data_IF_314439382039
#
_entry.id   IF_314439382039
#
_cell.length_a   1.000
_cell.length_b   1.000
_cell.length_c   1.000
_cell.angle_alpha   90.00
_cell.angle_beta   90.00
_cell.angle_gamma   90.00
#
_symmetry.space_group_name_H-M   'P 1'
#
loop_
_entity.id
_entity.type
_entity.pdbx_description
1 polymer ?
#
# COMPACT_ATOMS: atom_id res chain seq x y z
N UNK A 1 -17.88 5.00 -16.31
CA UNK A 1 -16.18 4.72 -16.34
C UNK A 1 -15.41 5.41 -15.36
N UNK A 2 -15.59 7.05 -15.02
CA UNK A 2 -14.80 7.50 -13.91
C UNK A 2 -14.36 6.97 -12.75
N UNK A 3 -15.46 6.52 -12.19
CA UNK A 3 -15.52 5.57 -10.94
C UNK A 3 -15.22 4.53 -11.10
N UNK A 4 -14.97 3.75 -11.93
CA UNK A 4 -13.81 2.11 -12.37
C UNK A 4 -12.15 3.23 -12.20
N UNK A 5 -11.94 4.26 -12.82
CA UNK A 5 -10.67 4.73 -12.83
C UNK A 5 -10.21 4.95 -11.78
N UNK A 6 -11.12 5.38 -10.92
CA UNK A 6 -10.91 5.95 -9.05
C UNK A 6 -10.28 4.20 -8.59
N UNK A 7 -10.97 3.23 -8.58
CA UNK A 7 -10.60 1.90 -8.38
C UNK A 7 -9.31 1.36 -8.75
N UNK A 8 -9.25 1.82 -9.92
CA UNK A 8 -7.92 1.27 -10.88
C UNK A 8 -6.57 1.70 -10.27
N UNK A 9 -6.82 3.19 -10.10
CA UNK A 9 -5.68 4.07 -9.47
C UNK A 9 -5.12 3.21 -7.93
N UNK A 10 -6.28 3.00 -6.91
CA UNK A 10 -6.23 2.80 -5.61
C UNK A 10 -5.11 1.54 -5.40
N UNK A 11 -5.95 0.47 -6.51
CA UNK A 11 -5.48 -0.75 -6.07
C UNK A 11 -4.15 -0.60 -6.93
N UNK A 12 -3.95 -0.22 -8.11
CA UNK A 12 -2.30 0.09 -8.12
C UNK A 12 -1.23 0.52 -7.78
N UNK A 13 -1.68 1.85 -6.93
CA UNK A 13 -1.09 2.20 -5.67
C UNK A 13 -1.17 1.55 -4.92
N UNK A 14 -1.93 0.98 -4.31
CA UNK A 14 -1.95 -0.27 -2.88
C UNK A 14 -0.47 -1.28 -3.35
N UNK A 15 -0.71 -1.67 -4.62
CA UNK A 15 0.46 -2.89 -5.13
C UNK A 15 1.76 -2.20 -5.22
N UNK A 16 2.00 -0.95 -5.67
CA UNK A 16 3.11 -0.25 -5.75
C UNK A 16 3.37 -0.25 -4.83
N UNK A 17 2.60 0.40 -3.83
CA UNK A 17 3.34 0.47 -1.93
C UNK A 17 3.72 -1.07 -1.46
N UNK A 18 2.74 -1.81 -1.77
CA UNK A 18 3.56 -3.07 -1.08
C UNK A 18 4.82 -4.07 -1.62
N UNK A 19 5.06 -3.65 -3.49
CA UNK A 19 6.08 -3.84 -3.69
C UNK A 19 7.58 -3.20 -2.92
N UNK A 20 7.27 -1.60 -3.06
CA UNK A 20 7.91 -1.00 -1.81
C UNK A 20 8.36 -1.55 -0.81
N UNK A 21 7.41 -2.04 -0.37
CA UNK A 21 7.70 -1.99 1.23
C UNK A 21 8.47 -3.67 0.65
N UNK A 22 8.11 -4.63 -0.44
CA UNK A 22 9.24 -5.88 -0.24
C UNK A 22 10.34 -5.59 -0.70
N UNK A 23 10.76 -4.60 -1.70
CA UNK A 23 12.25 -4.03 -1.78
C UNK A 23 12.68 -3.70 -0.41
N UNK A 24 12.48 -2.67 0.24
CA UNK A 24 12.67 -2.21 1.54
C UNK A 24 13.09 -3.15 2.18
N UNK A 25 12.13 -4.22 2.43
CA UNK A 25 12.34 -5.11 3.58
C UNK A 25 13.93 -6.24 3.41
N UNK A 26 13.79 -6.51 1.72
CA UNK A 26 14.70 -7.01 1.28
C UNK A 26 16.23 -6.23 1.44
N UNK A 27 16.32 -4.78 1.50
CA UNK A 27 17.40 -3.45 1.32
C UNK A 27 17.80 -3.83 2.88
N UNK A 28 17.12 -4.21 3.59
CA UNK A 28 17.39 -4.04 5.25
C UNK A 28 18.61 -5.06 5.24
N UNK A 29 19.72 -5.27 5.95
CA UNK A 29 20.44 -5.78 5.98
C UNK A 29 20.52 -6.75 7.23
N UNK A 30 20.77 -7.91 7.02
CA UNK A 30 20.34 -9.30 8.20
C UNK A 30 21.43 -8.81 9.32
N UNK A 31 21.22 -8.87 10.29
CA UNK A 31 21.67 -8.59 11.84
C UNK A 31 21.73 -9.96 12.40
N UNK A 32 22.91 -10.90 13.04
CA UNK A 32 23.53 -11.25 13.55
C UNK A 32 23.53 -11.33 15.30
N UNK A 33 23.67 -12.24 15.97
CA UNK A 33 23.23 -12.21 17.35
C UNK A 33 22.64 -12.66 18.00
N UNK A 34 22.59 -12.40 19.69
CA UNK A 34 21.56 -12.07 20.38
C UNK A 34 20.33 -11.27 20.34
N UNK A 35 20.53 -10.46 19.63
CA UNK A 35 19.53 -9.00 19.37
C UNK A 35 19.31 -8.61 18.22
N UNK A 36 19.10 -8.81 17.46
CA UNK A 36 19.09 -8.72 16.28
C UNK A 36 17.48 -7.23 15.70
N UNK A 37 18.54 -6.42 15.15
CA UNK A 37 17.37 -5.54 15.26
C UNK A 37 16.42 -5.19 13.68
N UNK A 38 16.96 -5.93 12.92
CA UNK A 38 16.77 -5.75 11.70
C UNK A 38 14.93 -6.99 11.08
N UNK A 39 14.35 -7.57 11.98
CA UNK A 39 13.28 -8.09 11.76
C UNK A 39 12.43 -6.68 12.59
N UNK A 40 12.71 -5.85 13.11
CA UNK A 40 11.58 -4.92 13.58
C UNK A 40 11.79 -3.58 12.95
N UNK A 41 12.93 -3.37 12.39
CA UNK A 41 12.89 -2.74 11.34
C UNK A 41 12.36 -2.73 9.67
N UNK A 42 12.36 -3.90 9.40
CA UNK A 42 11.38 -4.66 8.53
C UNK A 42 9.62 -3.99 8.57
N UNK A 43 9.65 -4.49 9.71
CA UNK A 43 7.79 -4.54 10.63
C UNK A 43 7.52 -2.82 10.32
N UNK A 44 8.76 -1.74 11.01
CA UNK A 44 8.10 -0.49 11.18
C UNK A 44 8.01 0.45 9.86
N UNK A 45 8.83 -0.54 8.93
CA UNK A 45 8.86 0.15 7.34
C UNK A 45 7.29 -0.18 6.77
N UNK A 46 7.19 -1.77 6.53
CA UNK A 46 5.94 -2.24 6.51
C UNK A 46 4.60 -1.42 6.80
N UNK A 47 4.74 -1.03 8.44
CA UNK A 47 3.47 -0.36 8.79
C UNK A 47 3.97 1.64 8.24
N UNK A 48 4.81 2.21 7.94
CA UNK A 48 5.12 3.21 7.49
C UNK A 48 4.40 3.64 6.52
N UNK A 49 4.55 2.32 5.87
CA UNK A 49 4.09 2.54 4.19
C UNK A 49 2.79 2.07 3.79
N UNK A 50 2.53 0.97 5.12
CA UNK A 50 1.03 1.22 5.04
C UNK A 50 -0.05 1.97 5.25
N UNK A 51 0.46 2.99 5.81
CA UNK A 51 -0.15 4.43 6.52
C UNK A 51 0.12 5.82 5.39
N UNK A 52 1.20 5.91 4.71
CA UNK A 52 1.38 6.59 3.60
C UNK A 52 0.41 6.25 2.47
N UNK A 53 0.35 4.63 1.98
CA UNK A 53 0.07 4.35 0.79
C UNK A 53 -1.57 5.09 0.63
N UNK A 54 -2.77 5.38 1.74
CA UNK A 54 -3.66 5.74 1.44
C UNK A 54 -3.71 7.59 1.30
N UNK A 55 -2.89 8.36 2.31
CA UNK A 55 -2.69 9.24 1.63
C UNK A 55 -2.29 9.74 0.31
N UNK A 56 -1.57 8.68 -0.05
CA UNK A 56 -0.73 8.58 -1.81
C UNK A 56 -1.50 8.78 -2.17
N UNK A 57 -2.54 7.43 -2.47
CA UNK A 57 -3.55 7.31 -3.13
C UNK A 57 -4.55 8.49 -3.45
N UNK A 58 -5.13 8.94 -1.74
CA UNK A 58 -5.95 9.84 -2.21
C UNK A 58 -5.38 11.12 -2.69
N UNK A 59 -4.61 11.58 -2.40
CA UNK A 59 -4.04 12.73 -3.42
C UNK A 59 -3.50 12.27 -4.85
N UNK A 60 -3.13 11.51 -5.02
CA UNK A 60 -3.09 10.97 -6.52
C UNK A 60 -3.94 10.87 -7.49
N UNK A 61 -5.46 10.46 -7.03
CA UNK A 61 -6.31 10.10 -6.92
C UNK A 61 -7.04 11.96 -7.48
N UNK A 62 -7.26 12.55 -6.59
CA UNK A 62 -7.53 14.18 -6.27
C UNK A 62 -7.00 14.79 -7.07
N UNK A 63 -5.78 14.88 -7.63
CA UNK A 63 -4.80 16.48 -7.61
C UNK A 63 -4.71 15.92 -9.55
N UNK A 64 -4.27 14.41 -9.11
CA UNK A 64 -2.97 14.08 -10.41
C UNK A 64 -3.85 13.25 -11.74
N UNK A 65 -5.22 12.60 -11.56
CA UNK A 65 -6.29 11.83 -11.76
C UNK A 65 -7.85 12.09 -11.86
N UNK A 66 -7.23 12.94 -11.50
CA UNK A 66 -9.59 13.34 -11.06
C UNK A 66 -9.70 14.29 -12.48
N UNK A 67 -11.11 13.39 -12.83
CA UNK A 67 -11.46 13.86 -14.23
C UNK A 67 -12.20 15.74 -14.43
N UNK A 68 -11.72 15.68 -15.65
CA UNK A 68 -12.43 17.41 -15.87
C UNK A 68 -13.82 16.70 -16.09
N UNK A 69 -14.89 16.99 -15.25
CA UNK A 69 -16.42 16.61 -15.62
C UNK A 69 -17.38 17.39 -15.06
N UNK A 70 -18.81 17.22 -15.19
CA UNK A 70 -19.62 18.04 -14.45
C UNK A 70 -19.64 17.81 -13.18
N UNK A 71 -20.28 18.16 -12.05
CA UNK A 71 -20.25 18.00 -10.24
C UNK A 71 -21.32 16.97 -10.30
N UNK A 72 -21.65 16.31 -10.55
CA UNK A 72 -22.42 14.72 -10.31
C UNK A 72 -20.90 13.65 -10.62
N UNK A 73 -20.28 14.07 -11.62
CA UNK A 73 -19.42 13.15 -11.99
C UNK A 73 -18.54 12.87 -11.24
N UNK A 74 -17.82 14.51 -11.12
CA UNK A 74 -16.83 14.43 -9.91
C UNK A 74 -16.73 14.00 -8.36
N UNK A 75 -18.33 14.22 -8.26
CA UNK A 75 -18.90 13.65 -6.73
C UNK A 75 -18.51 11.72 -6.50
N UNK A 76 -19.30 11.35 -7.86
CA UNK A 76 -19.02 9.77 -8.18
C UNK A 76 -17.74 9.36 -8.26
N UNK A 77 -16.60 10.25 -8.48
CA UNK A 77 -15.04 9.74 -8.77
C UNK A 77 -14.53 9.73 -7.24
N UNK A 78 -15.22 11.10 -6.59
CA UNK A 78 -14.36 10.98 -4.85
C UNK A 78 -15.03 10.12 -4.28
N UNK A 79 -16.20 9.75 -4.18
CA UNK A 79 -16.72 8.72 -3.58
C UNK A 79 -15.90 7.40 -3.67
N UNK A 80 -16.01 7.33 -5.24
CA UNK A 80 -15.25 5.88 -5.66
C UNK A 80 -13.73 5.86 -5.03
N UNK A 81 -13.29 6.89 -5.30
CA UNK A 81 -11.68 7.19 -4.78
C UNK A 81 -11.32 6.92 -3.03
N UNK A 82 -12.54 7.51 -2.37
CA UNK A 82 -12.79 7.45 -0.97
C UNK A 82 -12.87 5.77 -0.48
N UNK A 83 -14.04 4.93 -0.92
CA UNK A 83 -14.11 4.04 -0.88
C UNK A 83 -12.76 3.14 -1.44
N UNK A 84 -12.58 3.27 -2.58
CA UNK A 84 -11.41 2.57 -3.33
C UNK A 84 -9.91 2.60 -2.53
N UNK A 85 -9.83 3.94 -1.78
CA UNK A 85 -8.58 3.79 -0.34
C UNK A 85 -8.61 3.46 0.39
N UNK A 86 -9.87 3.27 0.89
CA UNK A 86 -10.40 2.22 2.23
C UNK A 86 -10.08 0.58 1.75
N UNK A 87 -10.77 -0.05 0.61
CA UNK A 87 -10.27 -0.91 0.21
C UNK A 87 -8.76 -1.26 -0.54
N UNK A 88 -7.88 -0.41 -1.07
CA UNK A 88 -6.09 -0.34 -1.14
C UNK A 88 -6.21 -0.56 -0.01
N UNK A 89 -6.01 -0.29 1.28
CA UNK A 89 -5.53 -0.26 2.66
C UNK A 89 -5.50 -1.51 2.55
N UNK A 90 -6.81 -2.05 3.05
CA UNK A 90 -7.04 -3.47 3.55
C UNK A 90 -6.89 -4.37 2.67
N UNK A 91 -6.33 -4.24 1.34
CA UNK A 91 -5.56 -5.47 -0.06
C UNK A 91 -4.25 -5.03 0.57
N UNK A 92 -3.62 -3.93 0.99
CA UNK A 92 -2.00 -4.15 1.01
C UNK A 92 -2.00 -4.68 2.53
N UNK A 93 -2.83 -5.14 3.62
CA UNK A 93 -2.36 -5.58 4.90
C UNK A 93 -2.84 -6.90 4.57
N UNK A 94 -3.95 -7.43 3.65
CA UNK A 94 -4.46 -8.84 3.89
C UNK A 94 -3.16 -9.66 2.89
N UNK A 95 -2.93 -8.52 1.61
CA UNK A 95 -1.57 -9.68 0.85
C UNK A 95 -0.67 -9.45 1.22
N UNK A 96 0.04 -8.49 2.30
CA UNK A 96 1.29 -8.30 3.34
C UNK A 96 1.44 -9.23 4.50
N UNK A 97 0.37 -9.57 4.74
CA UNK A 97 0.37 -11.03 5.75
C UNK A 97 0.46 -12.27 5.25
N UNK A 98 -0.28 -12.37 3.76
CA UNK A 98 -0.12 -13.77 3.27
C UNK A 98 1.02 -13.76 2.48
N UNK A 99 1.59 -12.92 2.02
CA UNK A 99 2.97 -12.92 2.34
C UNK A 99 4.11 -13.25 2.90
N UNK A 100 3.73 -12.94 4.52
CA UNK A 100 4.91 -13.60 5.36
C UNK A 100 4.62 -14.13 5.87
N UNK A 101 3.28 -15.39 5.44
CA UNK A 101 3.00 -16.58 5.67
C UNK A 101 3.55 -17.28 4.73
N UNK A 102 3.70 -17.40 3.16
CA UNK A 102 4.63 -17.83 1.96
C UNK A 102 5.98 -17.76 2.35
N UNK A 103 6.63 -16.78 2.80
CA UNK A 103 7.84 -16.14 2.60
C UNK A 103 8.37 -16.60 4.19
N UNK A 104 8.02 -17.23 4.81
CA UNK A 104 8.18 -17.83 6.57
C UNK A 104 9.10 -17.49 6.88
N UNK A 105 10.27 -18.05 6.14
CA UNK A 105 11.65 -18.43 6.01
C UNK A 105 13.07 -16.99 5.73
N UNK A 106 12.29 -16.37 4.90
CA UNK A 106 12.46 -14.84 4.70
C UNK A 106 12.71 -13.54 5.04
N UNK A 107 13.39 -12.75 4.58
CA UNK A 107 13.27 -11.75 5.21
C UNK A 107 11.40 -11.09 5.05
N UNK A 108 10.79 -11.34 4.06
CA UNK A 108 9.41 -10.69 3.73
C UNK A 108 9.25 -12.05 5.33
N UNK A 109 9.28 -12.67 5.58
CA UNK A 109 8.32 -13.42 6.50
C UNK A 109 8.33 -12.87 7.59
N UNK A 110 9.42 -11.74 7.83
CA UNK A 110 9.65 -10.88 9.07
C UNK A 110 9.02 -9.63 9.37
N UNK A 111 8.58 -8.97 8.38
CA UNK A 111 8.09 -7.70 7.55
C UNK A 111 6.94 -7.03 8.13
N UNK A 112 5.96 -8.05 9.11
CA UNK A 112 4.18 -7.66 9.64
C UNK A 112 4.14 -8.27 10.87
#
# INVERSE_FOLDING_TARGET
MESTSAYIISIITALIFLLLSAIIANAIKFEGGSNPKDPQARKTWFWILAILNPAVCFLLGYYAFKPEANIMVLNNYVTALSIGTAIGFILYIIIGFVMSKIFSTGKIGHWF
#
